data_IF_685889580986
#
_entry.id   IF_685889580986
#
_cell.length_a   1.000
_cell.length_b   1.000
_cell.length_c   1.000
_cell.angle_alpha   90.00
_cell.angle_beta   90.00
_cell.angle_gamma   90.00
#
_symmetry.space_group_name_H-M   'P 1'
#
loop_
_entity.id
_entity.type
_entity.pdbx_description
1 polymer ?
#
# COMPACT_ATOMS: atom_id res chain seq x y z
N UNK A 1 0.29 -18.50 -4.85
CA UNK A 1 -1.14 -17.95 -4.37
C UNK A 1 -1.35 -16.86 -5.33
N UNK A 2 -2.48 -16.46 -5.34
CA UNK A 2 -3.20 -15.30 -5.85
C UNK A 2 -3.06 -14.68 -5.15
N UNK A 3 -3.35 -13.13 -5.53
CA UNK A 3 -2.79 -11.80 -4.75
C UNK A 3 -4.37 -11.64 -4.52
N UNK A 4 -5.50 -11.97 -4.73
CA UNK A 4 -7.13 -12.00 -4.66
C UNK A 4 -7.22 -12.42 -3.41
N UNK A 5 -6.53 -13.71 -3.22
CA UNK A 5 -6.45 -14.55 -1.75
C UNK A 5 -6.31 -13.95 -0.80
N UNK A 6 -4.83 -13.42 -0.81
CA UNK A 6 -4.51 -12.75 0.43
C UNK A 6 -5.54 -11.52 1.07
N UNK A 7 -5.74 -11.30 -0.19
CA UNK A 7 -7.21 -9.87 0.73
C UNK A 7 -8.37 -10.35 1.19
N UNK A 8 -8.94 -11.48 0.43
CA UNK A 8 -10.25 -12.08 0.58
C UNK A 8 -10.95 -11.82 1.52
N UNK A 9 -12.17 -11.18 1.99
CA UNK A 9 -12.64 -11.21 3.13
C UNK A 9 -12.03 -10.17 4.23
N UNK A 10 -11.15 -9.65 3.82
CA UNK A 10 -9.92 -8.92 4.57
C UNK A 10 -10.84 -7.71 5.86
N UNK A 11 -10.66 -8.09 7.33
CA UNK A 11 -11.37 -7.66 8.25
C UNK A 11 -10.77 -5.89 8.79
N UNK A 12 -9.49 -5.58 8.53
CA UNK A 12 -8.50 -5.34 8.73
C UNK A 12 -8.35 -4.51 7.22
N UNK A 13 -8.18 -4.34 5.98
CA UNK A 13 -8.61 -3.93 5.03
C UNK A 13 -8.80 -2.62 4.76
N UNK A 14 -9.97 -2.36 5.06
CA UNK A 14 -11.34 -1.39 5.33
C UNK A 14 -10.57 -0.37 6.29
N UNK A 15 -10.29 -0.94 7.57
CA UNK A 15 -10.11 -0.07 8.74
C UNK A 15 -8.88 0.36 8.70
N UNK A 16 -7.36 -0.02 7.76
CA UNK A 16 -6.43 0.65 7.79
C UNK A 16 -6.00 1.12 6.25
N UNK A 17 -6.93 0.56 5.39
CA UNK A 17 -6.26 1.19 4.09
C UNK A 17 -7.48 2.22 3.52
N UNK A 18 -8.70 2.01 3.69
CA UNK A 18 -9.73 3.07 3.26
C UNK A 18 -10.43 4.02 4.50
N UNK A 19 -10.36 3.66 5.26
CA UNK A 19 -10.93 4.86 6.66
C UNK A 19 -9.87 5.79 6.61
N UNK A 20 -8.11 5.82 6.47
CA UNK A 20 -7.71 6.59 6.66
C UNK A 20 -8.07 8.28 5.45
N UNK A 21 -8.61 7.17 4.51
CA UNK A 21 -9.36 8.13 3.53
C UNK A 21 -10.46 8.77 3.45
N UNK A 22 -11.53 8.54 4.80
CA UNK A 22 -12.81 8.83 4.88
C UNK A 22 -13.29 10.48 4.68
N UNK A 23 -12.18 11.11 4.50
CA UNK A 23 -12.67 12.59 4.35
C UNK A 23 -12.60 12.93 2.67
N UNK A 24 -11.63 11.88 1.79
CA UNK A 24 -12.05 12.45 0.34
C UNK A 24 -13.25 11.51 0.09
N UNK A 25 -13.58 10.33 0.61
CA UNK A 25 -14.75 9.39 0.32
C UNK A 25 -15.70 9.12 1.20
N UNK A 26 -16.50 9.59 1.44
CA UNK A 26 -17.52 9.41 2.87
C UNK A 26 -17.63 8.01 2.84
N UNK A 27 -17.91 6.44 2.35
CA UNK A 27 -17.98 5.32 2.11
C UNK A 27 -16.76 4.38 2.43
N UNK A 28 -16.40 3.73 3.28
CA UNK A 28 -15.12 3.16 3.63
C UNK A 28 -15.11 1.51 3.09
N UNK A 29 -16.43 1.36 3.65
CA UNK A 29 -16.46 -0.24 4.41
C UNK A 29 -16.23 -0.88 2.94
N UNK A 30 -15.74 -2.61 3.30
CA UNK A 30 -15.67 -3.35 2.46
C UNK A 30 -15.96 -4.56 2.24
N UNK A 31 -16.80 -5.20 1.75
CA UNK A 31 -17.56 -6.16 1.07
C UNK A 31 -17.15 -7.11 0.49
N UNK A 32 -16.74 -8.18 0.24
CA UNK A 32 -16.75 -9.77 -0.29
C UNK A 32 -17.38 -10.35 -1.18
N UNK A 33 -17.64 -9.89 -2.62
CA UNK A 33 -17.86 -10.63 -3.66
C UNK A 33 -17.49 -12.14 -3.68
N UNK A 34 -17.93 -13.42 -3.63
CA UNK A 34 -17.73 -14.63 -4.01
C UNK A 34 -17.53 -14.95 -5.34
N UNK A 35 -18.58 -14.42 -6.05
CA UNK A 35 -18.83 -14.47 -7.32
C UNK A 35 -17.44 -13.83 -8.59
N UNK A 36 -17.62 -12.99 -8.23
CA UNK A 36 -16.49 -11.90 -8.99
C UNK A 36 -14.95 -11.65 -8.69
N UNK A 37 -15.33 -12.33 -7.25
CA UNK A 37 -13.71 -12.65 -6.43
C UNK A 37 -12.84 -11.19 -6.25
N UNK A 38 -13.52 -10.19 -5.77
CA UNK A 38 -13.61 -8.72 -5.96
C UNK A 38 -14.40 -7.93 -4.63
N UNK A 39 -14.15 -6.83 -4.33
CA UNK A 39 -14.96 -6.37 -3.40
C UNK A 39 -15.77 -5.33 -4.10
N UNK A 40 -17.14 -5.62 -3.55
CA UNK A 40 -18.27 -4.65 -4.16
C UNK A 40 -17.94 -3.35 -3.93
N UNK A 41 -18.24 -2.77 -4.85
CA UNK A 41 -18.04 -1.04 -5.55
C UNK A 41 -19.26 -0.09 -4.69
N UNK A 42 -19.35 0.44 -3.85
CA UNK A 42 -20.31 0.90 -2.97
C UNK A 42 -20.34 2.34 -3.44
N UNK A 43 -21.35 3.46 -3.78
CA UNK A 43 -20.93 4.96 -3.75
C UNK A 43 -19.69 5.59 -2.98
N UNK A 44 -19.49 6.54 -3.60
CA UNK A 44 -18.43 7.49 -2.53
C UNK A 44 -17.64 6.55 -1.79
N UNK A 45 -16.80 5.88 -2.24
CA UNK A 45 -16.18 4.75 -2.13
C UNK A 45 -14.49 4.69 -2.31
N UNK A 46 -13.77 4.07 -2.35
CA UNK A 46 -12.81 3.37 -3.07
C UNK A 46 -12.70 2.53 -3.46
N UNK A 47 -13.59 1.51 -3.17
CA UNK A 47 -13.91 0.16 -3.80
C UNK A 47 -13.36 -0.19 -4.80
N UNK A 48 -13.49 0.62 -5.87
CA UNK A 48 -13.03 0.39 -7.51
C UNK A 48 -11.22 0.47 -7.24
N UNK A 49 -11.25 1.35 -6.79
CA UNK A 49 -9.54 1.63 -7.26
C UNK A 49 -8.43 0.14 -6.59
N UNK A 50 -9.35 -0.11 -4.96
CA UNK A 50 -8.46 -1.31 -4.07
C UNK A 50 -8.90 -2.25 -5.25
N UNK A 51 -9.64 -2.87 -6.20
CA UNK A 51 -10.59 -3.96 -6.85
C UNK A 51 -8.68 -3.52 -8.11
N UNK A 52 -8.93 -1.97 -8.64
CA UNK A 52 -8.08 -2.10 -10.12
C UNK A 52 -6.29 -2.55 -8.94
N UNK A 53 -6.05 -1.83 -7.98
CA UNK A 53 -4.74 -2.12 -7.38
C UNK A 53 -4.91 -3.93 -7.45
N UNK A 54 -5.66 -4.32 -6.30
CA UNK A 54 -4.92 -6.05 -6.51
C UNK A 54 -5.51 -6.35 -7.71
N UNK A 55 -5.70 -5.94 -8.97
CA UNK A 55 -5.68 -6.45 -10.18
C UNK A 55 -4.18 -6.46 -10.46
N UNK A 56 -3.56 -4.91 -10.45
CA UNK A 56 -2.23 -4.61 -10.84
C UNK A 56 -1.50 -5.31 -10.30
N UNK A 57 -1.70 -5.93 -9.08
CA UNK A 57 -0.68 -6.45 -7.72
C UNK A 57 -0.17 -7.78 -8.22
N UNK A 58 -1.27 -8.43 -8.94
CA UNK A 58 -1.70 -9.84 -9.34
C UNK A 58 -0.70 -10.25 -10.82
N UNK A 59 -0.46 -8.99 -11.23
CA UNK A 59 0.00 -8.20 -12.65
C UNK A 59 1.69 -8.61 -12.43
N UNK A 60 2.02 -7.96 -11.34
CA UNK A 60 3.33 -7.26 -11.40
C UNK A 60 4.29 -8.97 -10.57
N UNK A 61 5.49 -8.53 -11.17
CA UNK A 61 6.32 -9.36 -10.75
C UNK A 61 7.23 -8.87 -9.37
N UNK A 62 6.98 -9.23 -8.03
CA UNK A 62 7.79 -8.47 -6.27
C UNK A 62 9.07 -8.12 -6.99
N UNK A 63 10.10 -7.64 -6.48
CA UNK A 63 11.24 -7.13 -6.00
C UNK A 63 11.50 -8.06 -5.73
N UNK A 64 13.24 -8.09 -5.78
CA UNK A 64 13.99 -9.34 -5.10
C UNK A 64 14.04 -8.52 -3.59
N UNK A 65 14.16 -7.14 -3.47
CA UNK A 65 14.37 -6.42 -1.97
C UNK A 65 13.14 -5.20 -2.41
N UNK A 66 12.82 -5.29 -1.73
CA UNK A 66 11.54 -4.11 -1.97
C UNK A 66 11.43 -2.72 -0.67
N UNK A 67 12.32 -3.20 -0.26
CA UNK A 67 12.78 -2.14 0.47
C UNK A 67 13.79 -1.20 -0.23
N UNK A 68 14.57 -1.77 -1.20
CA UNK A 68 14.90 -0.73 -2.36
C UNK A 68 14.30 0.36 -2.93
N UNK A 69 12.83 -0.03 -3.07
CA UNK A 69 11.55 0.70 -3.49
C UNK A 69 11.40 2.02 -2.48
N UNK A 70 10.91 1.24 -1.40
CA UNK A 70 10.68 2.11 -0.24
C UNK A 70 12.04 3.10 -0.06
N UNK A 71 13.02 3.03 -0.23
CA UNK A 71 14.43 4.03 -0.08
C UNK A 71 14.60 4.60 -1.06
N UNK A 72 13.87 4.43 -2.39
CA UNK A 72 13.89 5.73 -3.50
C UNK A 72 13.12 6.56 -3.09
N UNK A 73 11.82 6.56 -2.67
CA UNK A 73 11.03 7.40 -2.06
C UNK A 73 11.57 8.03 -0.85
N UNK A 74 12.38 7.56 0.20
CA UNK A 74 12.67 8.45 1.63
C UNK A 74 14.19 8.93 0.97
N UNK A 75 14.39 9.28 0.02
CA UNK A 75 15.44 9.28 -1.19
C UNK A 75 15.73 10.43 -1.57
N UNK A 76 14.00 11.04 -2.21
CA UNK A 76 13.65 12.00 -2.70
C UNK A 76 13.30 12.80 -1.42
N UNK A 77 12.57 12.17 -0.95
CA UNK A 77 12.15 13.24 0.09
C UNK A 77 13.79 13.90 0.96
N UNK A 78 14.96 12.99 1.05
CA UNK A 78 15.72 13.80 2.01
C UNK A 78 16.45 14.90 1.02
N UNK A 79 16.81 14.84 -0.44
CA UNK A 79 17.20 14.96 -1.17
C UNK A 79 16.52 16.07 -2.01
N UNK A 80 15.01 15.98 -2.11
CA UNK A 80 14.58 16.90 -2.85
C UNK A 80 13.59 17.74 -1.86
N UNK A 81 13.34 17.35 -0.43
CA UNK A 81 12.40 18.02 0.49
C UNK A 81 13.69 18.64 1.10
N UNK A 82 14.56 18.61 1.17
CA UNK A 82 15.75 18.33 2.44
C UNK A 82 15.54 18.27 3.46
N UNK A 83 14.82 17.32 4.52
CA UNK A 83 13.83 16.94 5.68
C UNK A 83 15.20 16.73 6.87
N UNK A 84 16.68 16.79 5.71
CA UNK A 84 17.34 15.70 6.94
C UNK A 84 17.51 14.96 7.33
N UNK A 85 17.01 13.72 6.83
CA UNK A 85 16.94 12.41 7.29
C UNK A 85 18.07 11.91 6.89
N UNK A 86 17.71 10.93 7.86
CA UNK A 86 19.01 9.63 7.67
C UNK A 86 18.71 8.34 8.06
N UNK A 87 19.61 7.22 7.06
CA UNK A 87 19.55 6.27 7.07
C UNK A 87 20.50 5.64 7.70
N UNK A 88 19.82 5.02 9.33
CA UNK A 88 20.70 4.54 10.35
C UNK A 88 20.01 2.70 9.99
N UNK A 89 21.05 1.89 10.28
CA UNK A 89 21.32 0.63 9.60
C UNK A 89 19.83 -0.03 8.29
N UNK A 90 19.09 -0.58 8.86
CA UNK A 90 17.67 -0.59 8.18
C UNK A 90 16.22 0.70 8.34
N UNK A 91 16.81 1.44 8.98
CA UNK A 91 15.67 1.91 9.05
C UNK A 91 15.82 3.88 8.66
N UNK A 92 15.05 4.51 8.18
CA UNK A 92 14.68 5.70 8.30
C UNK A 92 14.69 6.38 9.43
N UNK A 93 15.29 7.84 9.95
CA UNK A 93 15.19 8.56 10.83
C UNK A 93 14.94 9.86 10.29
N UNK A 94 14.28 10.91 11.69
CA UNK A 94 14.43 12.26 10.99
C UNK A 94 12.37 12.50 10.86
N UNK A 95 11.90 11.74 10.31
CA UNK A 95 10.51 11.82 10.32
C UNK A 95 9.51 9.74 10.43
N UNK A 96 8.00 10.54 10.46
CA UNK A 96 7.22 9.33 10.62
C UNK A 96 7.27 8.58 9.21
N UNK A 97 8.04 7.19 9.06
CA UNK A 97 7.47 6.56 7.75
C UNK A 97 6.30 6.40 6.88
N UNK A 98 5.48 6.37 7.61
CA UNK A 98 3.96 6.81 6.19
C UNK A 98 4.22 8.32 5.93
N UNK A 99 4.54 9.41 6.81
CA UNK A 99 4.72 10.73 6.14
C UNK A 99 5.95 10.71 4.90
N UNK A 100 6.97 9.82 5.22
CA UNK A 100 8.13 9.95 4.16
C UNK A 100 7.76 9.06 2.82
N UNK A 101 7.04 8.00 2.99
CA UNK A 101 6.42 7.58 1.53
C UNK A 101 5.46 8.14 0.97
N UNK A 102 4.51 9.02 1.86
CA UNK A 102 3.55 9.87 1.39
C UNK A 102 4.11 11.07 0.63
N UNK A 103 5.02 11.67 1.12
CA UNK A 103 6.32 12.77 0.30
C UNK A 103 6.71 11.95 -0.68
N UNK A 104 7.40 10.68 -0.34
CA UNK A 104 8.31 10.24 -1.55
C UNK A 104 7.37 10.05 -2.84
N UNK A 105 6.02 9.89 -2.39
CA UNK A 105 5.24 9.20 -3.64
C UNK A 105 5.14 10.35 -4.68
N UNK A 106 5.18 11.77 -4.15
CA UNK A 106 4.53 12.54 -5.04
C UNK A 106 5.93 12.80 -6.21
N UNK A 107 7.25 12.07 -5.72
CA UNK A 107 8.19 11.79 -7.04
C UNK A 107 8.35 10.96 -7.76
N UNK A 108 7.23 10.15 -7.36
CA UNK A 108 7.26 8.24 -7.93
C UNK A 108 6.02 8.04 -9.28
N UNK A 109 6.35 8.49 -10.33
CA UNK A 109 6.29 8.90 -11.45
C UNK A 109 5.21 7.02 -11.51
N UNK A 110 3.83 7.14 -11.34
CA UNK A 110 2.73 6.75 -11.95
C UNK A 110 2.88 5.65 -10.34
N UNK A 111 3.30 6.15 -9.76
CA UNK A 111 3.22 5.07 -8.16
C UNK A 111 3.87 3.77 -8.14
N UNK A 112 4.77 3.63 -9.26
CA UNK A 112 5.59 2.64 -9.37
C UNK A 112 6.53 2.03 -8.22
N UNK A 113 7.14 2.95 -7.84
CA UNK A 113 8.25 2.30 -6.43
C UNK A 113 7.25 2.04 -5.21
N UNK A 114 5.97 2.92 -4.93
CA UNK A 114 4.86 2.28 -3.91
C UNK A 114 4.91 1.10 -4.53
N UNK A 115 3.71 0.71 -5.33
CA UNK A 115 3.45 -0.82 -5.90
C UNK A 115 4.29 -2.05 -6.14
N UNK A 116 5.87 -1.70 -6.40
CA UNK A 116 6.91 -2.63 -6.03
C UNK A 116 6.95 -3.04 -4.48
N UNK A 117 6.62 -1.71 -3.57
CA UNK A 117 6.71 -1.64 -2.42
C UNK A 117 5.56 -2.77 -1.58
N UNK A 118 4.89 -2.46 -2.19
CA UNK A 118 3.55 -3.52 -1.85
C UNK A 118 3.48 -4.75 -2.31
N UNK A 119 4.02 -4.77 -3.65
CA UNK A 119 3.97 -6.33 -4.10
C UNK A 119 4.82 -7.18 -3.58
N UNK A 120 6.17 -6.56 -3.24
CA UNK A 120 7.37 -7.29 -2.02
C UNK A 120 6.81 -7.68 -0.75
N UNK A 121 6.38 -6.74 -0.27
CA UNK A 121 5.79 -7.06 0.93
C UNK A 121 4.91 -7.98 1.38
N UNK A 122 3.75 -8.85 0.43
CA UNK A 122 2.82 -9.26 -0.21
C UNK A 122 3.59 -10.69 -0.37
N UNK A 123 4.52 -10.77 -1.40
CA UNK A 123 5.47 -12.06 -1.27
C UNK A 123 6.09 -12.40 -0.14
N UNK A 124 6.54 -11.44 0.52
CA UNK A 124 7.13 -11.23 1.33
C UNK A 124 6.42 -12.25 3.00
N UNK A 125 5.34 -12.07 2.78
CA UNK A 125 4.34 -12.45 3.73
C UNK A 125 3.94 -14.22 3.46
N UNK A 126 3.40 -13.92 2.35
CA UNK A 126 3.61 -15.27 1.86
C UNK A 126 4.70 -16.33 2.30
N UNK A 127 5.77 -15.90 1.50
CA UNK A 127 7.00 -16.71 1.95
C UNK A 127 7.23 -16.92 3.39
N UNK A 128 6.98 -16.35 4.61
CA UNK A 128 6.42 -16.35 5.94
C UNK A 128 5.36 -17.36 6.21
N UNK A 129 4.71 -17.28 5.35
CA UNK A 129 3.46 -17.87 5.61
C UNK A 129 2.25 -17.30 6.42
N UNK A 130 2.32 -16.36 6.06
CA UNK A 130 1.28 -15.00 6.49
C UNK A 130 0.41 -15.27 5.18
N UNK A 131 -0.88 -15.85 4.69
CA UNK A 131 -1.27 -16.26 3.97
C UNK A 131 -2.29 -15.43 3.41
N UNK A 132 -2.58 -14.33 4.52
CA UNK A 132 -3.75 -13.37 4.18
C UNK A 132 -3.50 -11.93 4.87
N UNK A 133 -3.77 -10.95 4.68
CA UNK A 133 -3.63 -9.54 5.19
C UNK A 133 -3.69 -9.64 6.87
N UNK A 134 -5.09 -10.35 7.11
CA UNK A 134 -5.23 -9.98 8.48
C UNK A 134 -4.18 -10.64 9.50
N UNK A 135 -3.73 -12.01 8.88
CA UNK A 135 -2.34 -13.01 9.29
C UNK A 135 -1.47 -12.26 9.28
N UNK A 136 -0.82 -10.69 9.01
CA UNK A 136 0.35 -10.46 8.95
C UNK A 136 0.95 -9.83 10.32
N UNK A 137 2.14 -9.96 10.65
CA UNK A 137 2.70 -9.14 11.47
C UNK A 137 2.32 -8.16 11.01
N UNK A 138 1.73 -7.48 12.60
CA UNK A 138 1.44 -5.93 12.47
C UNK A 138 2.07 -4.66 12.26
N UNK A 139 3.55 -5.15 12.63
CA UNK A 139 4.24 -3.97 11.68
C UNK A 139 4.43 -3.89 10.76
N UNK A 140 4.50 -5.43 9.67
CA UNK A 140 4.18 -5.19 8.57
C UNK A 140 2.98 -4.61 7.74
N UNK A 141 1.85 -5.23 8.53
CA UNK A 141 0.48 -5.06 8.17
C UNK A 141 0.31 -3.41 7.64
N UNK A 142 0.77 -2.83 9.07
CA UNK A 142 0.30 -1.84 8.94
C UNK A 142 1.39 -0.71 8.12
N UNK A 143 2.64 -0.82 7.86
CA UNK A 143 3.01 -0.47 6.78
C UNK A 143 2.39 -0.48 5.16
N UNK A 144 2.42 -2.25 4.95
CA UNK A 144 1.42 -2.07 3.63
C UNK A 144 0.30 -1.76 3.86
N UNK A 145 -0.46 -1.35 4.48
CA UNK A 145 -1.67 -0.67 4.40
C UNK A 145 -1.70 1.34 4.18
N UNK A 146 -0.51 1.50 5.27
CA UNK A 146 0.32 2.63 4.22
C UNK A 146 0.46 3.14 3.15
N UNK A 147 0.82 2.11 2.47
CA UNK A 147 1.77 2.17 1.05
C UNK A 147 0.40 2.30 0.44
N UNK A 148 -0.60 1.01 0.51
CA UNK A 148 -1.65 1.19 -0.53
C UNK A 148 -2.62 2.16 -0.30
N UNK A 149 -3.07 2.80 1.04
CA UNK A 149 -3.93 4.04 1.33
C UNK A 149 -2.83 5.21 0.44
N UNK A 150 -1.75 5.52 0.43
CA UNK A 150 -0.92 6.04 -0.33
C UNK A 150 -0.73 6.38 -1.92
N UNK A 151 -0.93 4.85 -2.37
CA UNK A 151 -0.91 4.41 -4.17
C UNK A 151 -2.34 5.70 -4.36
N UNK A 152 -3.95 5.09 -3.37
CA UNK A 152 -4.88 5.95 -3.83
C UNK A 152 -5.49 6.86 -3.59
N UNK A 153 -4.27 7.40 -2.67
CA UNK A 153 -4.56 8.88 -2.18
C UNK A 153 -4.01 9.79 -3.91
N UNK A 154 -2.26 9.11 -3.91
CA UNK A 154 -1.85 9.93 -4.98
C UNK A 154 -2.77 9.83 -6.46
N UNK A 155 -3.40 8.61 -6.89
CA UNK A 155 -4.26 8.48 -7.85
C UNK A 155 -5.10 9.14 -7.75
N UNK A 156 -5.63 9.34 -6.84
CA UNK A 156 -6.86 10.31 -6.65
C UNK A 156 -6.51 11.99 -6.75
N UNK A 157 -5.36 12.39 -6.91
CA UNK A 157 -4.72 13.76 -6.70
C UNK A 157 -4.37 13.68 -8.18
N UNK A 158 -3.67 12.84 -8.73
CA UNK A 158 -2.98 12.76 -10.23
C UNK A 158 -4.40 12.45 -11.28
N UNK A 159 -5.88 12.53 -10.95
CA UNK A 159 -6.78 12.42 -11.66
C UNK A 159 -7.51 14.48 -11.96
#
# INVERSE_FOLDING_TARGET
MLIENFFYKSHFLDMFVLKPLWMIRGTWDLFWDTDSKRYLVEEDSFGNEINDLISELESISPPENYHDNEDILAEYVDKKLNWGMKKIKKKWIGADYKVILEQGGFGDIDEKNLVLAASGRIHAAIKFGQKHFDEMENGHMIILSNVLSIILFHRYCNQ
#
